data_IF_255896494035
#
_entry.id   IF_255896494035
#
_cell.length_a   1.000
_cell.length_b   1.000
_cell.length_c   1.000
_cell.angle_alpha   90.00
_cell.angle_beta   90.00
_cell.angle_gamma   90.00
#
_symmetry.space_group_name_H-M   'P 1'
#
loop_
_entity.id
_entity.type
_entity.pdbx_description
1 polymer ?
#
# COMPACT_ATOMS: atom_id res chain seq x y z
N UNK A 1 -3.30 14.32 3.82
CA UNK A 1 -1.95 13.62 3.62
C UNK A 1 -2.20 12.66 4.45
N UNK A 2 -1.53 11.59 3.79
CA UNK A 2 -1.48 9.93 3.85
C UNK A 2 0.08 9.32 4.01
N UNK A 3 -0.09 8.56 5.23
CA UNK A 3 1.61 7.54 5.00
C UNK A 3 1.11 6.44 5.10
N UNK A 4 1.65 5.86 4.22
CA UNK A 4 1.56 4.27 3.63
C UNK A 4 2.42 3.34 3.26
N UNK A 5 2.89 2.32 4.17
CA UNK A 5 3.84 1.53 3.61
C UNK A 5 3.54 0.17 3.27
N UNK A 6 2.81 -1.03 3.55
CA UNK A 6 2.47 -1.94 2.71
C UNK A 6 2.38 -1.64 0.94
N UNK A 7 2.27 -0.79 0.72
CA UNK A 7 1.70 -0.65 -0.65
C UNK A 7 2.95 0.03 -1.45
N UNK A 8 4.21 0.66 -1.25
CA UNK A 8 4.69 1.73 -1.34
C UNK A 8 6.36 -0.02 -0.75
N UNK A 9 6.47 -0.69 -0.28
CA UNK A 9 7.22 -1.38 -0.03
C UNK A 9 7.84 -2.77 -0.66
N UNK A 10 7.44 -2.54 -1.99
CA UNK A 10 7.19 -3.95 -2.62
C UNK A 10 7.97 -3.45 -4.10
N UNK A 11 8.73 -2.12 -4.14
CA UNK A 11 9.30 -1.11 -5.22
C UNK A 11 11.28 -1.47 -4.82
N UNK A 12 11.68 -0.91 -5.81
CA UNK A 12 12.95 -0.83 -6.26
C UNK A 12 13.31 -0.27 -5.21
N UNK A 13 13.21 1.32 -4.88
CA UNK A 13 13.54 2.74 -4.03
C UNK A 13 13.41 2.38 -2.46
N UNK A 14 12.54 1.02 -2.80
CA UNK A 14 11.55 0.81 -0.48
C UNK A 14 13.38 0.26 -0.33
N UNK A 15 13.43 0.21 0.86
CA UNK A 15 14.64 -0.38 2.19
C UNK A 15 14.09 -1.84 1.92
N UNK A 16 14.66 -2.70 2.04
CA UNK A 16 15.02 -4.63 2.44
C UNK A 16 15.19 -5.26 1.20
N UNK A 17 15.53 -6.30 1.19
CA UNK A 17 16.21 -7.55 0.73
C UNK A 17 14.68 -7.93 -0.76
N UNK A 18 15.56 -8.29 -1.53
CA UNK A 18 14.58 -9.06 -2.77
C UNK A 18 15.10 -10.42 -2.42
N UNK A 19 13.84 -10.94 -2.35
CA UNK A 19 13.82 -12.43 -2.12
C UNK A 19 13.35 -13.54 -3.35
N UNK A 20 13.84 -14.73 -3.83
CA UNK A 20 12.98 -15.40 -4.73
C UNK A 20 12.39 -16.64 -3.99
N UNK A 21 11.46 -16.58 -3.84
CA UNK A 21 10.53 -17.69 -3.48
C UNK A 21 9.68 -18.82 -4.38
N UNK A 22 10.36 -19.67 -4.81
CA UNK A 22 9.26 -20.58 -5.77
C UNK A 22 8.99 -19.79 -7.36
N UNK A 23 10.33 -19.02 -7.54
CA UNK A 23 10.35 -18.78 -8.91
C UNK A 23 9.66 -17.20 -9.23
N UNK A 24 8.97 -16.73 -8.06
CA UNK A 24 8.38 -15.75 -7.79
C UNK A 24 9.25 -14.43 -6.78
N UNK A 25 9.61 -13.21 -7.48
CA UNK A 25 10.21 -12.34 -6.53
C UNK A 25 9.68 -11.69 -5.67
N UNK A 26 10.10 -11.23 -4.42
CA UNK A 26 9.60 -10.39 -3.47
C UNK A 26 10.16 -9.37 -2.41
N UNK A 27 10.03 -8.71 -1.72
CA UNK A 27 10.77 -8.00 -1.15
C UNK A 27 10.57 -7.85 0.08
N UNK A 28 11.02 -7.86 1.31
CA UNK A 28 11.35 -8.06 2.84
C UNK A 28 10.37 -6.58 3.19
N UNK A 29 9.62 -6.69 3.83
CA UNK A 29 8.77 -6.14 4.50
C UNK A 29 8.34 -6.08 6.08
N UNK A 30 8.67 -5.10 7.09
CA UNK A 30 8.85 -5.17 8.37
C UNK A 30 8.32 -4.40 8.99
N UNK A 31 7.39 -4.25 10.45
CA UNK A 31 7.01 -2.88 11.18
C UNK A 31 8.14 -2.88 11.72
N UNK A 32 8.13 -1.71 12.26
CA UNK A 32 9.05 -0.55 13.13
C UNK A 32 9.43 -1.33 14.90
N UNK A 33 7.96 -1.94 15.10
CA UNK A 33 8.06 -2.71 16.56
C UNK A 33 8.32 -4.38 15.84
N UNK A 34 9.28 -4.94 14.91
CA UNK A 34 9.05 -6.19 14.39
C UNK A 34 10.64 -6.59 14.97
N UNK A 35 11.04 -7.87 15.68
CA UNK A 35 12.22 -7.86 16.26
C UNK A 35 13.56 -7.98 15.15
N UNK A 36 13.32 -7.16 13.84
CA UNK A 36 14.15 -7.05 12.69
C UNK A 36 14.88 -5.92 13.33
N UNK A 37 13.40 -4.83 13.73
CA UNK A 37 13.88 -3.62 14.09
C UNK A 37 14.18 -2.93 15.82
N UNK A 38 13.72 -3.88 16.40
CA UNK A 38 13.36 -3.60 17.91
C UNK A 38 14.91 -4.49 18.09
N UNK A 39 16.20 -3.59 18.89
CA UNK A 39 17.10 -4.44 19.90
C UNK A 39 16.54 -4.78 20.75
N UNK A 40 15.67 -5.08 21.39
CA UNK A 40 14.85 -5.35 22.48
C UNK A 40 14.09 -6.69 22.09
N UNK A 41 14.12 -7.53 22.83
CA UNK A 41 12.95 -9.19 22.57
C UNK A 41 11.68 -8.88 23.31
N UNK A 42 11.12 -8.12 23.93
CA UNK A 42 10.46 -8.23 24.52
C UNK A 42 9.18 -6.82 24.08
N UNK A 43 7.99 -7.66 23.86
CA UNK A 43 7.08 -6.85 23.79
C UNK A 43 7.26 -6.27 21.77
N UNK A 44 6.62 -7.48 21.36
CA UNK A 44 7.18 -7.52 19.99
C UNK A 44 5.82 -7.13 19.42
N UNK A 45 5.65 -6.51 18.32
CA UNK A 45 4.17 -6.70 17.96
C UNK A 45 4.15 -6.24 16.09
N UNK A 46 5.42 -5.70 15.86
CA UNK A 46 5.77 -5.95 14.53
C UNK A 46 6.05 -7.26 13.96
N UNK A 47 5.68 -7.92 12.89
CA UNK A 47 5.62 -8.78 11.97
C UNK A 47 6.85 -8.72 10.69
N UNK A 48 7.36 -9.67 10.45
CA UNK A 48 8.21 -9.68 8.76
C UNK A 48 7.33 -10.60 7.88
N UNK A 49 6.80 -9.50 7.02
CA UNK A 49 6.01 -10.39 5.38
C UNK A 49 7.11 -10.10 4.14
N UNK A 50 6.80 -10.63 3.44
CA UNK A 50 7.20 -10.82 1.90
C UNK A 50 6.11 -10.04 1.37
N UNK A 51 6.26 -9.26 0.58
CA UNK A 51 5.24 -8.70 -0.40
C UNK A 51 5.46 -8.80 -1.99
N UNK A 52 4.69 -8.61 -2.64
CA UNK A 52 5.13 -9.37 -3.94
C UNK A 52 6.07 -7.93 -4.53
N UNK A 53 6.98 -8.37 -5.53
CA UNK A 53 7.80 -7.51 -5.82
C UNK A 53 7.20 -6.46 -7.42
N UNK A 54 7.56 -5.64 -7.26
CA UNK A 54 6.87 -4.43 -7.91
C UNK A 54 7.37 -3.78 -9.03
N UNK A 55 8.78 -3.65 -9.08
CA UNK A 55 9.67 -2.86 -9.52
C UNK A 55 9.62 -1.40 -9.52
N UNK A 56 10.14 -0.38 -10.40
CA UNK A 56 10.37 0.69 -10.07
C UNK A 56 9.23 1.30 -9.26
N UNK A 57 9.29 2.49 -8.15
CA UNK A 57 7.98 3.70 -8.03
C UNK A 57 6.81 4.11 -8.84
N UNK A 58 7.97 4.38 -10.33
CA UNK A 58 7.52 5.45 -10.74
C UNK A 58 6.31 5.06 -11.25
N UNK A 59 5.70 3.93 -11.51
CA UNK A 59 4.63 3.43 -12.47
C UNK A 59 3.44 3.30 -11.43
N UNK A 60 3.67 2.87 -10.12
CA UNK A 60 2.37 2.93 -9.43
C UNK A 60 2.20 4.43 -8.37
N UNK A 61 3.15 5.32 -8.45
CA UNK A 61 3.04 6.34 -7.96
C UNK A 61 2.50 7.30 -9.08
N UNK A 62 2.27 7.15 -10.72
CA UNK A 62 1.58 7.87 -11.73
C UNK A 62 0.08 6.94 -11.29
N UNK A 63 -0.01 5.72 -11.28
CA UNK A 63 -1.35 5.47 -11.15
C UNK A 63 -2.11 5.48 -9.87
N UNK A 64 -1.30 5.45 -9.02
CA UNK A 64 -1.77 6.64 -7.65
C UNK A 64 -2.61 7.83 -8.00
N UNK A 65 -1.70 8.71 -8.43
CA UNK A 65 -2.16 10.16 -9.04
C UNK A 65 -3.27 10.17 -9.81
N UNK A 66 -3.73 9.42 -10.91
CA UNK A 66 -4.28 9.11 -11.99
C UNK A 66 -5.35 8.70 -11.75
N UNK A 67 -5.85 7.93 -10.44
CA UNK A 67 -7.09 7.27 -9.29
C UNK A 67 -7.20 8.39 -8.30
N UNK A 68 -6.84 9.14 -7.97
CA UNK A 68 -7.18 10.24 -6.83
C UNK A 68 -7.49 10.97 -7.95
N UNK A 69 -7.11 11.72 -9.08
CA UNK A 69 -7.60 12.63 -9.57
C UNK A 69 -8.85 12.12 -10.47
N UNK A 70 -9.34 10.99 -11.08
CA UNK A 70 -10.09 9.97 -11.04
C UNK A 70 -11.76 10.16 -10.07
N UNK A 71 -10.68 10.08 -8.92
CA UNK A 71 -12.13 9.79 -7.47
C UNK A 71 -12.40 10.73 -7.43
N UNK A 72 -11.28 12.53 -7.50
CA UNK A 72 -11.91 13.94 -7.76
C UNK A 72 -13.48 14.21 -8.41
N UNK A 73 -12.53 14.04 -9.90
CA UNK A 73 -13.83 13.90 -10.91
C UNK A 73 -14.92 13.53 -10.37
N UNK A 74 -15.09 12.67 -9.87
CA UNK A 74 -16.32 11.39 -9.77
C UNK A 74 -16.94 12.35 -8.90
N UNK A 75 -16.22 13.01 -7.26
CA UNK A 75 -16.78 13.89 -6.48
C UNK A 75 -17.28 14.94 -7.04
N UNK A 76 -17.32 15.48 -8.62
CA UNK A 76 -17.88 16.34 -8.84
C UNK A 76 -16.77 17.97 -8.14
N UNK A 77 -15.74 17.76 -8.46
CA UNK A 77 -14.51 18.85 -8.06
C UNK A 77 -13.41 18.86 -8.86
N UNK A 78 -12.07 19.29 -8.27
CA UNK A 78 -10.60 20.03 -8.88
C UNK A 78 -9.91 19.89 -7.79
N UNK A 79 -9.89 19.61 -6.94
CA UNK A 79 -9.00 19.35 -5.59
C UNK A 79 -9.56 18.44 -4.52
N UNK A 80 -8.57 18.09 -3.43
CA UNK A 80 -9.13 17.42 -2.29
C UNK A 80 -10.31 18.01 -2.01
N UNK A 81 -10.63 18.91 -1.57
CA UNK A 81 -11.95 19.22 -0.98
C UNK A 81 -12.95 18.48 -1.58
N UNK A 82 -13.46 18.15 -2.50
CA UNK A 82 -14.31 17.63 -3.26
C UNK A 82 -14.72 16.42 -2.62
N UNK A 83 -13.51 15.54 -2.32
CA UNK A 83 -13.89 13.89 -1.85
C UNK A 83 -13.62 14.40 -0.23
N UNK A 84 -13.83 15.32 0.65
CA UNK A 84 -14.21 15.50 1.86
C UNK A 84 -15.63 15.82 1.90
N UNK A 85 -16.46 16.30 0.70
CA UNK A 85 -17.69 17.00 1.03
C UNK A 85 -18.71 16.15 0.15
N UNK A 86 -18.03 15.11 -0.62
CA UNK A 86 -18.88 13.76 -0.94
C UNK A 86 -19.63 13.34 -0.45
N UNK A 87 -21.26 12.97 -1.10
CA UNK A 87 -21.75 12.06 -0.61
C UNK A 87 -21.06 10.60 -0.50
N UNK A 88 -21.33 9.69 0.56
CA UNK A 88 -20.84 8.09 1.04
C UNK A 88 -21.80 7.29 0.90
N UNK A 89 -22.12 6.34 0.75
CA UNK A 89 -22.80 5.09 0.91
C UNK A 89 -22.32 4.26 1.95
N UNK A 90 -22.85 3.92 2.89
CA UNK A 90 -22.24 2.40 3.85
C UNK A 90 -23.03 0.99 2.98
N UNK A 91 -22.01 0.58 2.06
CA UNK A 91 -22.37 -0.88 1.85
C UNK A 91 -22.21 -1.90 3.06
N UNK A 92 -23.29 -2.53 3.19
CA UNK A 92 -23.81 -3.53 3.95
C UNK A 92 -23.24 -4.64 3.50
N UNK A 93 -21.69 -5.54 4.02
CA UNK A 93 -20.87 -6.69 3.54
C UNK A 93 -19.73 -6.03 2.77
N UNK A 94 -18.93 -7.49 2.75
CA UNK A 94 -17.30 -7.19 2.14
C UNK A 94 -17.47 -7.27 0.77
N UNK A 95 -17.34 -6.04 -0.16
CA UNK A 95 -17.22 -6.05 -1.43
C UNK A 95 -16.03 -6.55 -1.68
N UNK A 96 -15.91 -7.21 -2.59
CA UNK A 96 -14.74 -8.44 -2.83
C UNK A 96 -14.80 -7.17 -4.70
N UNK A 97 -13.68 -6.39 -4.66
CA UNK A 97 -13.67 -5.89 -5.93
C UNK A 97 -12.99 -6.58 -7.31
N UNK A 98 -13.55 -8.07 -7.68
CA UNK A 98 -13.92 -8.82 -8.42
C UNK A 98 -12.12 -9.46 -8.80
N UNK A 99 -11.24 -9.05 -7.94
CA UNK A 99 -10.13 -9.47 -7.62
C UNK A 99 -9.96 -12.06 -7.24
N UNK A 100 -11.31 -12.13 -7.81
CA UNK A 100 -10.94 -13.37 -7.35
C UNK A 100 -10.57 -14.10 -9.08
N UNK A 101 -10.05 -13.45 -9.83
CA UNK A 101 -8.76 -14.21 -10.93
C UNK A 101 -7.63 -14.71 -10.43
#
# INVERSE_FOLDING_TARGET
>A
MIMAGSILAGHDESPGNLVTNNGKKYKEYYGSASVFNKVETKNIEGKKILVSYKGPIADTYKEIEEDLQSAISYAGGKDLEAIKKCDYVLVKGTINNGDDR
#
